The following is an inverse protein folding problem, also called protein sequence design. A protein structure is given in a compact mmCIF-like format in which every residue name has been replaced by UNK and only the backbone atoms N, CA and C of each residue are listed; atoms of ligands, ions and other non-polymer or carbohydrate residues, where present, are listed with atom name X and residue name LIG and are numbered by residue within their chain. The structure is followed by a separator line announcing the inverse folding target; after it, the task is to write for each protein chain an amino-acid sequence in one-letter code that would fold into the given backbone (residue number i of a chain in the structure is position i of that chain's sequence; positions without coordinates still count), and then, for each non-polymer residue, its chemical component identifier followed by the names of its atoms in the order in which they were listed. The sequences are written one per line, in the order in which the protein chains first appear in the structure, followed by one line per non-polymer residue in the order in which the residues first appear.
data_IF_624692055033
#
_entry.id   IF_624692055033
#
_cell.length_a   1.000
_cell.length_b   1.000
_cell.length_c   1.000
_cell.angle_alpha   90.00
_cell.angle_beta   90.00
_cell.angle_gamma   90.00
#
_symmetry.space_group_name_H-M   'P 1'
#
loop_
_entity.id
_entity.type
_entity.pdbx_description
1 polymer ?
#
# COMPACT_ATOMS: atom_id res chain seq x y z
N UNK A 1 43.81 -31.45 -21.58
CA UNK A 1 42.49 -31.42 -21.00
C UNK A 1 42.86 -30.31 -19.75
N UNK A 2 42.13 -29.23 -20.14
CA UNK A 2 41.59 -28.14 -18.93
C UNK A 2 40.45 -27.84 -19.41
N UNK A 3 39.20 -28.34 -18.26
CA UNK A 3 38.19 -27.54 -18.22
C UNK A 3 37.90 -26.49 -17.91
N UNK A 4 37.65 -25.26 -18.45
CA UNK A 4 37.06 -24.50 -17.36
C UNK A 4 35.73 -23.90 -17.49
N UNK A 5 34.64 -24.22 -16.26
CA UNK A 5 33.61 -23.91 -16.05
C UNK A 5 33.62 -22.34 -16.52
N UNK A 6 32.38 -21.85 -17.53
CA UNK A 6 31.13 -22.05 -16.96
C UNK A 6 31.05 -20.63 -15.97
N UNK A 7 30.61 -19.15 -16.74
CA UNK A 7 30.27 -18.52 -16.28
C UNK A 7 28.52 -18.00 -16.88
N UNK A 8 27.33 -18.32 -15.88
CA UNK A 8 26.43 -18.13 -15.92
C UNK A 8 26.08 -16.65 -15.72
N UNK A 9 25.69 -16.25 -16.92
CA UNK A 9 25.54 -14.42 -16.52
C UNK A 9 24.46 -14.65 -15.06
N UNK A 10 24.40 -14.28 -14.15
CA UNK A 10 23.33 -13.59 -13.07
C UNK A 10 22.84 -12.91 -13.76
N UNK A 11 21.56 -13.36 -13.53
CA UNK A 11 20.61 -12.65 -14.34
C UNK A 11 19.65 -11.63 -13.15
N UNK A 12 19.70 -10.31 -13.56
CA UNK A 12 19.80 -8.76 -13.16
C UNK A 12 18.40 -9.45 -11.99
N UNK A 13 18.65 -9.44 -10.73
CA UNK A 13 17.21 -8.79 -9.83
C UNK A 13 17.06 -8.04 -9.76
N UNK A 14 16.29 -7.40 -10.02
CA UNK A 14 15.32 -6.47 -10.23
C UNK A 14 15.84 -5.94 -8.55
N UNK A 15 16.46 -4.68 -8.45
CA UNK A 15 16.73 -4.31 -7.28
C UNK A 15 15.34 -3.78 -6.43
N UNK A 16 15.11 -4.34 -5.71
CA UNK A 16 13.70 -3.79 -4.92
C UNK A 16 14.47 -2.14 -4.77
N UNK A 17 13.49 -1.12 -5.76
CA UNK A 17 13.38 0.45 -5.24
C UNK A 17 13.03 0.22 -3.52
N UNK A 18 13.75 1.25 -2.75
CA UNK A 18 13.09 1.70 -1.84
C UNK A 18 11.58 2.31 -2.00
N UNK A 19 10.63 1.87 -1.52
CA UNK A 19 9.27 2.16 -1.42
C UNK A 19 8.41 1.57 -2.77
N UNK A 20 8.85 0.27 -3.26
CA UNK A 20 7.80 -1.15 -3.80
C UNK A 20 7.07 -1.15 -2.81
N UNK A 21 5.46 -0.53 -2.72
CA UNK A 21 4.46 -1.27 -2.09
C UNK A 21 4.28 -2.29 -2.65
N UNK A 22 4.07 -3.18 -2.30
CA UNK A 22 2.84 -4.34 -2.39
C UNK A 22 1.88 -3.55 -3.57
N UNK A 23 1.82 -4.39 -4.92
CA UNK A 23 0.90 -3.62 -5.96
C UNK A 23 -0.43 -3.62 -5.40
N UNK A 24 -0.92 -4.81 -4.93
CA UNK A 24 -2.19 -5.26 -4.07
C UNK A 24 -2.12 -4.20 -3.15
N UNK A 25 -1.56 -3.47 -2.16
CA UNK A 25 -1.38 -3.06 -0.95
C UNK A 25 -1.58 -1.21 -1.69
N UNK A 26 -0.98 -1.12 -2.44
CA UNK A 26 -0.62 0.38 -3.32
C UNK A 26 -2.37 0.46 -4.14
N UNK A 27 -3.23 -0.25 -3.86
CA UNK A 27 -4.33 0.02 -4.20
C UNK A 27 -5.79 0.26 -2.90
N UNK A 28 -5.45 0.65 -1.87
CA UNK A 28 -5.86 1.00 -0.96
C UNK A 28 -6.32 2.39 -0.65
N UNK A 29 -5.35 3.31 -1.66
CA UNK A 29 -6.13 4.89 -1.60
C UNK A 29 -6.87 4.94 -3.00
N UNK A 30 -7.78 5.89 -3.41
CA UNK A 30 -8.06 6.44 -4.77
C UNK A 30 -6.72 7.15 -5.13
N UNK A 31 -7.01 6.57 -6.32
CA UNK A 31 -5.76 7.02 -7.57
C UNK A 31 -4.92 8.40 -7.37
N UNK A 32 -6.20 9.32 -7.72
CA UNK A 32 -5.83 10.59 -6.66
C UNK A 32 -5.19 11.74 -6.02
N UNK A 33 -5.86 10.80 -4.79
CA UNK A 33 -4.85 10.89 -3.40
C UNK A 33 -3.73 10.16 -3.35
N UNK A 34 -3.85 9.01 -3.60
CA UNK A 34 -1.79 8.39 -4.14
C UNK A 34 -1.24 9.34 -4.96
N UNK A 35 -1.70 9.93 -6.45
CA UNK A 35 -0.83 10.58 -6.82
C UNK A 35 -0.37 12.29 -6.28
N UNK A 36 -1.37 12.69 -5.31
CA UNK A 36 -0.93 14.22 -4.17
C UNK A 36 0.23 13.67 -3.49
N UNK A 37 -0.01 12.66 -2.71
CA UNK A 37 1.24 12.08 -2.38
C UNK A 37 2.68 12.01 -2.97
N UNK A 38 2.66 11.34 -3.91
CA UNK A 38 3.60 11.08 -4.71
C UNK A 38 4.04 12.78 -5.34
N UNK A 39 3.30 13.42 -5.78
CA UNK A 39 3.78 14.99 -6.05
C UNK A 39 4.46 15.91 -5.00
N UNK A 40 3.87 15.69 -3.77
CA UNK A 40 3.98 15.98 -2.73
C UNK A 40 6.03 15.84 -2.07
N UNK A 41 5.52 14.47 -2.01
CA UNK A 41 6.79 13.57 -1.86
C UNK A 41 8.52 14.32 -2.74
N UNK A 42 8.08 14.40 -4.22
CA UNK A 42 8.72 14.84 -5.39
C UNK A 42 9.47 16.08 -4.78
N UNK A 43 8.27 17.35 -4.11
CA UNK A 43 8.61 18.70 -3.72
C UNK A 43 9.57 18.71 -2.28
N UNK A 44 9.61 17.65 -1.76
CA UNK A 44 10.33 16.84 0.16
C UNK A 44 11.92 16.90 -0.22
N UNK A 45 11.90 16.13 -2.14
CA UNK A 45 12.98 15.61 -2.63
C UNK A 45 14.06 16.91 -3.22
N UNK A 46 13.41 18.29 -3.96
CA UNK A 46 13.78 18.79 -3.87
C UNK A 46 14.34 19.55 -3.34
N UNK A 47 13.73 19.79 -2.16
CA UNK A 47 14.16 20.95 -1.18
C UNK A 47 15.05 20.33 0.03
N UNK A 48 15.78 19.19 -0.08
CA UNK A 48 16.96 18.18 0.77
C UNK A 48 18.42 18.81 0.24
N UNK A 49 17.97 18.84 -1.16
CA UNK A 49 19.25 19.89 -2.03
C UNK A 49 19.94 20.92 -1.16
N UNK A 50 18.60 22.12 -0.79
CA UNK A 50 18.82 23.21 -0.04
C UNK A 50 18.88 23.26 1.22
N UNK A 51 17.96 22.74 1.92
CA UNK A 51 17.85 22.35 3.53
C UNK A 51 17.57 21.30 4.00
N UNK A 52 18.35 20.48 3.92
CA UNK A 52 18.13 18.97 4.06
C UNK A 52 17.37 18.36 5.93
N UNK A 53 17.16 19.43 6.97
CA UNK A 53 16.66 19.49 8.39
C UNK A 53 15.25 19.61 7.98
N UNK A 54 15.04 20.50 7.25
CA UNK A 54 13.83 20.85 7.01
C UNK A 54 12.69 19.87 6.17
N UNK A 55 13.82 19.43 5.16
CA UNK A 55 12.95 18.12 3.94
C UNK A 55 13.21 17.54 5.23
N UNK A 56 13.68 16.73 5.73
CA UNK A 56 13.42 15.82 6.55
C UNK A 56 12.44 16.23 8.05
N UNK A 57 11.90 16.38 8.07
CA UNK A 57 10.80 17.30 9.20
C UNK A 57 9.59 17.46 8.23
N UNK A 58 9.26 17.87 7.03
CA UNK A 58 8.49 17.52 6.34
C UNK A 58 8.29 16.12 5.36
N UNK A 59 9.01 15.29 5.37
CA UNK A 59 9.15 14.36 4.94
C UNK A 59 8.39 13.50 6.11
N UNK A 60 8.39 13.81 7.36
CA UNK A 60 7.89 12.89 8.38
C UNK A 60 6.82 13.48 8.66
N UNK A 61 6.23 14.67 8.51
CA UNK A 61 4.90 15.15 8.50
C UNK A 61 3.91 14.25 7.24
N UNK A 62 4.60 14.36 6.02
CA UNK A 62 4.02 14.09 5.24
C UNK A 62 3.40 12.12 5.62
N UNK A 63 4.41 11.63 6.30
CA UNK A 63 4.13 10.20 6.29
C UNK A 63 3.09 10.21 6.87
N UNK A 64 3.01 10.73 8.20
CA UNK A 64 2.14 10.73 9.57
C UNK A 64 1.02 11.29 8.78
N UNK A 65 0.51 11.69 7.41
CA UNK A 65 -0.39 12.20 6.67
C UNK A 65 -0.79 11.18 5.78
N UNK A 66 0.11 10.28 5.18
CA UNK A 66 -0.20 9.35 4.54
C UNK A 66 -1.08 8.19 5.35
N UNK A 67 -0.08 8.39 6.96
CA UNK A 67 -1.03 7.02 7.98
C UNK A 67 -2.09 7.02 8.03
N UNK A 68 -2.65 9.15 8.21
CA UNK A 68 -4.03 8.60 8.71
C UNK A 68 -4.97 8.87 7.58
N UNK A 69 -4.51 9.34 6.51
CA UNK A 69 -5.71 9.27 5.22
C UNK A 69 -5.70 7.06 4.95
N UNK A 70 -4.86 6.64 4.92
CA UNK A 70 -5.13 5.34 4.91
C UNK A 70 -5.48 4.53 5.81
N UNK A 71 -5.48 5.18 7.25
CA UNK A 71 -6.29 4.64 8.06
C UNK A 71 -8.01 4.60 8.27
N UNK A 72 -8.12 6.27 7.78
CA UNK A 72 -9.50 6.68 7.28
C UNK A 72 -10.25 6.05 5.97
N UNK A 73 -9.02 5.65 4.94
CA UNK A 73 -10.11 4.59 4.12
C UNK A 73 -9.95 3.32 4.54
N UNK A 74 -9.49 2.46 4.96
CA UNK A 74 -9.51 1.48 5.89
C UNK A 74 -11.01 1.37 6.15
N UNK A 75 -10.84 2.41 7.47
CA UNK A 75 -12.15 2.64 7.92
C UNK A 75 -13.36 2.21 7.18
N UNK A 76 -13.90 3.36 5.99
CA UNK A 76 -14.60 3.68 4.97
C UNK A 76 -14.99 2.08 4.38
N UNK A 77 -13.89 1.85 4.11
CA UNK A 77 -14.34 0.61 3.07
C UNK A 77 -14.58 -0.91 4.02
N UNK A 78 -13.70 -0.94 5.39
CA UNK A 78 -14.75 -1.57 6.74
C UNK A 78 -16.04 -1.23 6.98
N UNK A 79 -16.67 -0.14 6.56
CA UNK A 79 -18.01 0.17 6.86
C UNK A 79 -19.04 -0.68 5.56
N UNK A 80 -18.26 -0.79 4.46
CA UNK A 80 -19.51 -1.20 3.24
C UNK A 80 -19.12 -2.67 3.31
N UNK A 81 -18.55 -3.27 4.19
CA UNK A 81 -18.94 -4.68 4.58
C UNK A 81 -19.58 -5.19 6.09
N UNK A 82 -20.23 -4.45 6.56
CA UNK A 82 -20.88 -4.09 7.66
C UNK A 82 -22.37 -4.34 7.67
N UNK A 83 -23.48 -4.33 5.98
CA UNK A 83 -24.13 -3.78 6.04
C UNK A 83 -25.11 -5.48 6.54
N UNK A 84 -24.27 -6.87 6.82
CA UNK A 84 -24.96 -7.78 6.83
C UNK A 84 -25.32 -7.47 8.78
N UNK A 85 -25.12 -6.45 9.29
CA UNK A 85 -25.56 -6.42 11.04
C UNK A 85 -27.04 -5.61 11.17
N UNK A 86 -27.19 -4.83 10.15
CA UNK A 86 -29.20 -4.41 9.81
C UNK A 86 -29.31 -4.94 9.78
N UNK A 87 -29.93 -6.37 8.95
CA UNK A 87 -30.41 -7.57 8.60
C UNK A 87 -31.44 -7.94 9.78
N UNK A 88 -31.12 -7.71 11.04
CA UNK A 88 -31.71 -8.62 11.81
C UNK A 88 -31.97 -10.02 11.66
N UNK A 89 -31.55 -10.50 10.74
CA UNK A 89 -31.74 -12.07 10.88
C UNK A 89 -31.43 -12.64 9.57
N UNK A 90 -29.80 -12.08 9.22
CA UNK A 90 -29.26 -13.21 8.53
C UNK A 90 -28.71 -14.32 8.17
N UNK A 91 -29.77 -14.69 7.18
CA UNK A 91 -29.70 -16.25 6.73
C UNK A 91 -28.22 -16.50 6.70
N UNK A 92 -27.60 -17.68 6.83
CA UNK A 92 -26.16 -18.25 6.95
C UNK A 92 -26.04 -18.34 5.73
N UNK A 93 -26.10 -18.00 4.34
CA UNK A 93 -25.82 -17.43 3.02
C UNK A 93 -25.41 -16.08 3.11
N UNK A 94 -25.48 -15.37 3.88
CA UNK A 94 -25.72 -14.08 3.80
C UNK A 94 -23.59 -13.39 4.81
N UNK A 95 -24.07 -14.59 5.59
CA UNK A 95 -23.07 -14.63 6.48
C UNK A 95 -21.50 -14.89 5.94
N UNK A 96 -21.98 -16.15 5.06
CA UNK A 96 -20.95 -16.44 4.01
C UNK A 96 -20.95 -15.76 3.09
N UNK A 97 -21.47 -14.80 2.37
CA UNK A 97 -21.16 -13.73 1.84
C UNK A 97 -20.33 -12.46 2.57
N UNK A 98 -20.82 -12.21 3.52
CA UNK A 98 -19.94 -11.22 4.53
C UNK A 98 -18.56 -11.98 4.67
N UNK A 99 -17.91 -12.84 5.44
CA UNK A 99 -16.76 -13.95 5.69
C UNK A 99 -15.43 -13.82 4.54
N UNK A 100 -16.80 -13.74 3.16
CA UNK A 100 -15.58 -13.40 1.61
C UNK A 100 -15.27 -12.29 1.85
N UNK A 101 -16.33 -11.40 1.52
CA UNK A 101 -15.74 -9.55 1.75
C UNK A 101 -14.92 -9.46 2.63
N UNK A 102 -15.18 -10.03 4.25
CA UNK A 102 -13.49 -9.66 5.02
C UNK A 102 -12.25 -10.46 5.04
N UNK A 103 -11.97 -11.26 3.91
CA UNK A 103 -11.46 -11.94 3.58
C UNK A 103 -10.73 -11.35 2.42
N UNK A 104 -11.14 -10.90 1.51
CA UNK A 104 -10.79 -10.59 0.13
C UNK A 104 -10.46 -9.21 0.37
N UNK A 105 -10.91 -8.37 1.76
CA UNK A 105 -10.19 -7.14 1.90
C UNK A 105 -8.81 -7.00 2.89
N UNK A 106 -9.07 -8.34 3.82
CA UNK A 106 -8.16 -8.79 4.14
C UNK A 106 -6.45 -8.92 3.39
N UNK A 107 -6.86 -10.18 2.46
CA UNK A 107 -6.00 -10.04 1.48
C UNK A 107 -5.23 -8.96 0.81
N UNK A 108 -5.80 -7.83 0.29
CA UNK A 108 -5.80 -6.87 -0.25
C UNK A 108 -4.97 -5.79 0.69
N UNK A 109 -5.58 -5.96 2.16
CA UNK A 109 -4.31 -5.48 2.97
C UNK A 109 -3.18 -5.60 3.16
N UNK A 110 -3.46 -7.28 3.32
CA UNK A 110 -1.95 -7.82 3.52
C UNK A 110 -0.65 -8.11 1.90
N UNK A 111 -1.39 -8.21 0.69
CA UNK A 111 -0.92 -7.99 -0.49
C UNK A 111 -0.61 -9.05 -0.77
N UNK A 112 -1.39 -10.22 -0.54
CA UNK A 112 -1.50 -11.69 -1.01
C UNK A 112 -2.10 -11.25 -2.25
#
# INVERSE_FOLDING_TARGET
MVTVAGGAALAGAARPTPGAVPTDAATLFAAETAQDFRDRWRDVQLRFVDDPRAAVGEAQSLVEEAIEALSAALREQKAKLGGWQESGSADTEQLRVAVRGYRDFLDRVLGR
#
